data_IF_528522460290
#
_entry.id   IF_528522460290
#
_cell.length_a   1.000
_cell.length_b   1.000
_cell.length_c   1.000
_cell.angle_alpha   90.00
_cell.angle_beta   90.00
_cell.angle_gamma   90.00
#
_symmetry.space_group_name_H-M   'P 1'
#
loop_
_entity.id
_entity.type
_entity.pdbx_description
1 polymer ?
#
# COMPACT_ATOMS: atom_id res chain seq x y z
N UNK A 1 7.78 -10.34 21.80
CA UNK A 1 6.96 -10.98 21.16
C UNK A 1 5.50 -11.21 21.37
N UNK A 2 4.60 -10.91 20.47
CA UNK A 2 3.27 -11.54 20.66
C UNK A 2 2.64 -13.43 20.93
N UNK A 3 2.43 -13.43 22.28
CA UNK A 3 2.38 -15.03 22.23
C UNK A 3 1.45 -15.45 21.59
N UNK A 4 0.32 -14.32 20.52
CA UNK A 4 -0.41 -14.84 19.63
C UNK A 4 0.45 -14.77 18.33
N UNK A 5 0.57 -15.91 17.73
CA UNK A 5 1.15 -15.74 16.10
C UNK A 5 -0.19 -15.63 15.22
N UNK A 6 -1.39 -15.43 15.61
CA UNK A 6 -2.30 -15.35 13.69
C UNK A 6 -2.57 -13.72 14.27
N UNK A 7 -2.04 -12.77 14.65
CA UNK A 7 -2.09 -11.36 14.90
C UNK A 7 -2.16 -10.97 13.48
N UNK A 8 -0.67 -11.71 12.39
CA UNK A 8 -0.57 -11.42 11.36
C UNK A 8 -1.11 -12.32 10.00
N UNK A 9 -0.71 -11.54 9.00
CA UNK A 9 -1.16 -12.55 7.46
C UNK A 9 -0.39 -14.01 7.56
N UNK A 10 -1.64 -14.86 7.17
CA UNK A 10 -1.13 -16.32 6.92
C UNK A 10 -1.84 -16.53 5.73
N UNK A 11 -0.69 -17.72 4.75
CA UNK A 11 -1.03 -18.17 3.99
C UNK A 11 -1.40 -19.51 3.88
N UNK A 12 -2.17 -20.27 2.82
CA UNK A 12 -2.17 -21.69 3.49
C UNK A 12 -1.50 -22.55 3.62
N UNK A 13 -0.05 -22.63 3.55
CA UNK A 13 0.96 -23.03 4.21
C UNK A 13 1.09 -22.74 5.67
N UNK A 14 0.70 -22.42 6.40
CA UNK A 14 0.89 -21.52 7.59
C UNK A 14 1.79 -20.31 7.39
N UNK A 15 2.35 -20.06 6.62
CA UNK A 15 3.79 -18.75 6.87
C UNK A 15 2.97 -17.47 7.10
N UNK A 16 3.44 -16.85 8.16
CA UNK A 16 3.10 -15.93 8.78
C UNK A 16 3.72 -14.78 8.65
N UNK A 17 3.37 -13.89 7.93
CA UNK A 17 4.05 -12.29 7.28
C UNK A 17 3.82 -11.50 8.51
N UNK A 18 4.93 -11.10 8.98
CA UNK A 18 4.71 -9.92 10.31
C UNK A 18 4.98 -8.91 10.01
N UNK A 19 4.69 -8.20 8.47
CA UNK A 19 4.85 -6.42 8.06
C UNK A 19 3.57 -6.02 8.38
N UNK A 20 2.80 -6.65 8.59
CA UNK A 20 1.53 -5.41 8.98
C UNK A 20 0.37 -6.65 9.66
N UNK A 21 -0.42 -6.06 10.45
CA UNK A 21 -1.74 -6.86 11.04
C UNK A 21 -2.43 -7.00 10.54
N UNK A 22 -3.19 -8.59 10.87
CA UNK A 22 -4.15 -9.13 9.82
C UNK A 22 -4.89 -8.29 10.48
N UNK A 23 -6.09 -7.43 8.89
CA UNK A 23 -7.06 -6.56 9.49
C UNK A 23 -8.90 -7.92 9.74
N UNK A 24 -8.40 -9.31 10.21
CA UNK A 24 -9.52 -10.34 10.93
C UNK A 24 -9.36 -9.68 12.59
N UNK A 25 -8.25 -8.82 12.83
CA UNK A 25 -8.04 -8.54 14.13
C UNK A 25 -8.48 -7.00 14.50
N UNK A 26 -9.25 -6.26 13.27
CA UNK A 26 -9.49 -5.16 13.47
C UNK A 26 -10.12 -4.41 14.81
N UNK A 27 -11.06 -5.28 14.80
CA UNK A 27 -11.87 -4.85 16.14
C UNK A 27 -11.89 -5.39 17.35
N UNK A 28 -10.77 -6.49 17.33
CA UNK A 28 -10.44 -7.40 18.55
C UNK A 28 -9.29 -7.17 19.24
N UNK A 29 -9.55 -7.14 20.94
CA UNK A 29 -8.45 -6.36 21.91
C UNK A 29 -6.97 -7.43 21.94
N UNK A 30 -6.59 -7.43 21.06
CA UNK A 30 -5.41 -8.69 20.49
C UNK A 30 -4.19 -7.78 21.10
N UNK A 31 -4.01 -6.88 21.22
CA UNK A 31 -3.04 -5.82 21.45
C UNK A 31 -2.69 -5.06 22.84
N UNK A 32 -2.11 -5.72 23.92
CA UNK A 32 -2.63 -5.62 25.17
C UNK A 32 -4.03 -4.68 26.15
N UNK A 33 -5.23 -5.59 25.33
CA UNK A 33 -6.54 -5.15 25.75
C UNK A 33 -7.01 -3.73 24.33
N UNK A 34 -5.66 -3.24 23.53
CA UNK A 34 -6.90 -2.89 22.63
C UNK A 34 -6.70 -3.48 21.40
N UNK A 35 -7.62 -2.94 20.68
CA UNK A 35 -7.65 -3.20 19.08
C UNK A 35 -6.88 -2.55 18.21
N UNK A 36 -6.59 -2.97 17.03
CA UNK A 36 -5.84 -2.38 16.17
C UNK A 36 -6.19 -1.15 15.85
N UNK A 37 -7.57 -1.34 15.26
CA UNK A 37 -7.60 0.13 15.03
C UNK A 37 -7.59 1.14 16.22
N UNK A 38 -7.54 1.19 17.44
CA UNK A 38 -7.63 1.78 18.51
C UNK A 38 -6.25 2.03 18.30
N UNK A 39 -5.37 1.26 17.87
CA UNK A 39 -3.74 1.68 18.10
C UNK A 39 -2.99 2.54 17.31
N UNK A 40 -4.09 2.32 15.93
CA UNK A 40 -3.84 3.14 14.59
C UNK A 40 -4.14 4.35 15.44
N UNK A 41 -5.65 4.84 15.45
CA UNK A 41 -6.11 5.95 15.98
C UNK A 41 -5.39 6.78 17.54
N UNK A 42 -4.74 6.08 17.97
CA UNK A 42 -4.11 6.91 19.04
C UNK A 42 -2.61 7.28 18.60
N UNK A 43 -1.95 6.82 17.77
CA UNK A 43 -1.16 7.03 16.77
C UNK A 43 -1.24 8.52 15.91
N UNK A 44 -2.22 8.60 15.46
CA UNK A 44 -2.33 9.89 14.77
C UNK A 44 -3.09 10.82 15.85
N UNK A 45 -3.84 9.93 16.78
CA UNK A 45 -4.00 11.53 17.71
C UNK A 45 -2.99 12.04 17.89
N UNK A 46 -1.92 11.36 18.39
CA UNK A 46 -0.19 12.14 19.10
C UNK A 46 0.28 12.73 17.94
N UNK A 47 0.56 11.80 16.72
CA UNK A 47 0.34 13.01 15.57
C UNK A 47 0.20 14.02 15.39
N UNK A 48 -1.17 14.53 15.59
CA UNK A 48 -2.34 15.62 15.24
C UNK A 48 -1.65 16.29 16.23
N UNK A 49 -1.60 16.02 17.40
CA UNK A 49 -1.38 16.71 18.80
C UNK A 49 0.35 17.23 18.14
N UNK A 50 1.20 16.82 18.23
CA UNK A 50 2.48 17.05 17.87
C UNK A 50 3.01 17.80 17.25
N UNK A 51 2.22 17.70 15.85
CA UNK A 51 2.35 18.47 14.35
C UNK A 51 1.37 19.66 14.42
N UNK A 52 0.49 20.17 15.24
CA UNK A 52 -1.05 20.50 14.87
C UNK A 52 -0.37 22.21 13.88
N UNK A 53 0.51 22.33 14.45
CA UNK A 53 0.77 24.05 13.93
C UNK A 53 1.44 23.63 12.53
N UNK A 54 1.58 22.40 12.27
CA UNK A 54 2.05 22.11 10.66
C UNK A 54 1.13 21.88 9.65
N UNK A 55 0.03 21.39 10.28
CA UNK A 55 -1.06 20.46 9.31
C UNK A 55 -1.44 21.43 8.51
N UNK A 56 -2.10 21.13 7.21
CA UNK A 56 -2.45 22.19 6.46
C UNK A 56 -1.92 23.37 5.58
N UNK A 57 -0.61 23.20 5.85
CA UNK A 57 0.78 23.93 5.46
C UNK A 57 2.09 22.93 5.03
N UNK A 58 2.79 22.96 6.34
CA UNK A 58 3.91 22.31 5.35
C UNK A 58 3.65 20.76 5.50
N UNK A 59 2.36 20.48 6.40
CA UNK A 59 1.90 19.06 6.07
C UNK A 59 0.77 19.16 5.45
N UNK A 60 1.03 19.27 3.97
CA UNK A 60 -0.05 19.12 3.14
C UNK A 60 -1.57 17.89 3.19
N UNK A 61 -0.40 16.42 3.07
CA UNK A 61 -1.43 15.21 3.09
C UNK A 61 -1.05 14.35 3.76
N UNK A 62 -1.91 13.76 4.67
CA UNK A 62 -1.34 12.14 5.51
C UNK A 62 -2.39 11.32 4.68
N UNK A 63 -1.12 10.70 3.94
CA UNK A 63 -1.43 9.13 3.44
C UNK A 63 -1.70 7.98 4.45
N UNK A 64 -2.79 7.37 4.77
CA UNK A 64 -3.42 6.61 5.50
C UNK A 64 -2.62 4.84 5.02
N UNK A 65 -1.64 4.85 5.91
CA UNK A 65 -0.84 3.35 5.63
C UNK A 65 -2.28 2.12 6.32
N UNK A 66 -2.74 1.25 4.91
CA UNK A 66 -3.35 0.12 5.00
C UNK A 66 -3.01 -1.56 4.95
N UNK A 67 -1.92 -1.43 5.18
CA UNK A 67 -1.58 -2.83 4.90
C UNK A 67 -0.42 -2.92 4.45
N UNK A 68 0.56 -4.07 3.72
CA UNK A 68 1.81 -4.38 3.48
C UNK A 68 2.08 -3.04 2.71
N UNK A 69 3.77 -2.20 3.04
CA UNK A 69 3.89 -1.14 1.77
C UNK A 69 3.31 0.15 2.08
N UNK A 70 1.88 -0.03 2.99
CA UNK A 70 1.23 1.26 2.72
C UNK A 70 0.10 1.12 2.35
N UNK A 71 -0.19 -0.16 1.29
CA UNK A 71 -0.77 -0.15 0.48
C UNK A 71 -2.42 -0.96 0.88
N UNK A 72 -3.52 -0.66 0.77
CA UNK A 72 -4.96 -1.28 0.69
C UNK A 72 -4.79 -3.08 0.18
N UNK A 73 -3.97 -4.00 0.41
CA UNK A 73 -3.95 -5.03 0.07
C UNK A 73 -3.53 -6.07 1.28
N UNK A 74 -3.43 -7.32 0.45
CA UNK A 74 -3.09 -8.53 0.82
C UNK A 74 -1.56 -8.76 1.01
N UNK A 75 -0.71 -8.73 1.93
CA UNK A 75 0.53 -9.68 1.06
C UNK A 75 0.71 -10.52 0.48
N UNK A 76 -0.08 -10.40 -0.75
CA UNK A 76 0.19 -12.19 -1.87
C UNK A 76 1.25 -12.22 -2.87
N UNK A 77 2.34 -11.25 -2.59
CA UNK A 77 3.51 -11.62 -3.49
C UNK A 77 4.44 -11.04 -2.71
N UNK A 78 5.00 -11.64 -1.57
CA UNK A 78 6.32 -11.50 -0.67
C UNK A 78 7.63 -11.82 -1.49
N UNK A 79 8.56 -10.89 -1.92
CA UNK A 79 9.52 -11.24 -2.49
C UNK A 79 10.45 -12.15 -1.54
N UNK A 80 9.84 -11.98 -0.21
CA UNK A 80 11.53 -12.30 0.73
C UNK A 80 11.55 -13.71 0.98
N UNK A 81 12.89 -14.39 0.82
CA UNK A 81 13.07 -15.20 1.06
C UNK A 81 12.86 -15.73 -0.36
N UNK A 82 12.76 -15.24 -1.72
CA UNK A 82 11.83 -15.91 -2.67
C UNK A 82 11.24 -16.60 -3.07
N UNK A 83 10.47 -16.29 -1.90
CA UNK A 83 8.64 -16.96 -1.64
C UNK A 83 8.03 -16.34 -2.85
N UNK A 84 7.98 -15.58 -3.24
CA UNK A 84 6.98 -15.15 -4.72
C UNK A 84 8.40 -14.26 -5.76
N UNK A 85 7.87 -14.42 -6.77
CA UNK A 85 8.72 -13.97 -8.44
C UNK A 85 7.94 -13.43 -8.36
N UNK A 86 8.40 -12.38 -9.68
CA UNK A 86 7.30 -11.87 -10.52
C UNK A 86 7.19 -12.60 -12.17
N UNK A 87 6.61 -13.36 -12.40
CA UNK A 87 5.24 -12.92 -13.16
C UNK A 87 4.11 -13.73 -12.17
N UNK A 88 4.10 -14.44 -11.02
CA UNK A 88 3.44 -15.42 -10.30
C UNK A 88 2.33 -14.55 -9.83
N UNK A 89 1.36 -15.93 -9.84
CA UNK A 89 0.52 -15.38 -9.33
C UNK A 89 -0.03 -15.35 -8.14
N UNK A 90 1.08 -14.86 -7.21
CA UNK A 90 1.04 -15.21 -5.22
C UNK A 90 -0.27 -16.11 -4.51
N UNK A 91 -0.57 -15.79 -3.52
CA UNK A 91 -1.24 -16.51 -2.72
C UNK A 91 -2.40 -15.84 -1.77
N UNK A 92 -3.84 -16.28 -1.44
CA UNK A 92 -4.59 -15.36 -0.52
C UNK A 92 -4.20 -15.83 0.86
N UNK A 93 -4.10 -14.67 1.26
CA UNK A 93 -3.67 -14.70 2.71
C UNK A 93 -4.54 -14.32 3.80
N UNK A 94 -5.61 -15.64 4.17
CA UNK A 94 -6.68 -15.66 4.74
C UNK A 94 -6.84 -16.85 5.77
N UNK A 95 -5.58 -16.96 6.25
CA UNK A 95 -5.20 -18.01 7.31
C UNK A 95 -5.45 -18.34 8.48
N UNK A 96 -5.33 -16.98 9.05
CA UNK A 96 -4.95 -16.80 10.45
C UNK A 96 -6.02 -16.94 11.19
N UNK A 97 -6.37 -17.65 11.95
CA UNK A 97 -7.56 -17.94 12.78
C UNK A 97 -8.86 -17.04 12.87
N UNK A 98 -8.17 -15.93 12.70
CA UNK A 98 -9.39 -14.55 12.31
C UNK A 98 -10.25 -14.10 11.35
N UNK A 99 -9.26 -14.62 10.35
CA UNK A 99 -9.73 -14.56 8.83
C UNK A 99 -10.95 -15.78 8.70
N UNK A 100 -10.31 -16.62 9.06
CA UNK A 100 -11.16 -18.02 8.96
C UNK A 100 -12.33 -18.20 10.08
N UNK A 101 -12.49 -17.58 11.00
CA UNK A 101 -13.49 -17.54 11.72
C UNK A 101 -14.51 -16.79 11.05
N UNK A 102 -14.39 -15.57 10.48
CA UNK A 102 -15.18 -14.60 9.74
C UNK A 102 -15.57 -15.23 8.72
N UNK A 103 -14.66 -16.63 7.77
CA UNK A 103 -14.96 -16.88 6.43
C UNK A 103 -16.22 -17.55 6.74
N UNK A 104 -15.90 -18.64 7.84
CA UNK A 104 -17.22 -19.38 8.34
C UNK A 104 -18.03 -18.82 8.65
N UNK A 105 -18.47 -17.89 9.58
CA UNK A 105 -19.33 -16.93 9.98
C UNK A 105 -20.21 -16.41 8.30
N UNK A 106 -19.37 -15.69 7.41
CA UNK A 106 -20.15 -15.75 6.10
C UNK A 106 -20.44 -16.60 5.73
N UNK A 107 -20.27 -17.87 5.26
CA UNK A 107 -20.68 -19.38 4.85
C UNK A 107 -21.57 -19.54 5.52
N UNK A 108 -21.77 -19.56 6.74
CA UNK A 108 -23.11 -20.12 7.68
C UNK A 108 -24.00 -19.30 6.83
N UNK A 109 -24.10 -17.80 7.21
CA UNK A 109 -25.18 -16.80 6.84
C UNK A 109 -25.26 -16.75 5.24
N UNK A 110 -24.81 -16.80 4.58
CA UNK A 110 -24.61 -17.77 2.83
C UNK A 110 -25.85 -18.84 2.90
N UNK A 111 -25.84 -19.54 4.05
CA UNK A 111 -26.48 -20.75 4.11
C UNK A 111 -25.26 -21.94 3.52
N UNK A 112 -24.18 -21.77 3.47
CA UNK A 112 -23.20 -23.01 2.71
C UNK A 112 -22.23 -23.09 3.59
N UNK A 113 -22.33 -24.04 4.52
CA UNK A 113 -21.25 -24.17 5.75
C UNK A 113 -20.30 -24.32 5.33
N UNK A 114 -20.47 -25.70 4.26
CA UNK A 114 -18.86 -26.22 3.42
C UNK A 114 -18.22 -24.86 3.31
N UNK A 115 -18.59 -23.98 2.63
CA UNK A 115 -17.64 -23.01 2.32
C UNK A 115 -16.67 -22.48 2.92
N UNK A 116 -17.27 -22.57 4.43
CA UNK A 116 -16.55 -21.81 5.29
C UNK A 116 -15.19 -22.84 6.15
N UNK A 117 -15.26 -23.82 5.47
CA UNK A 117 -14.27 -24.87 5.79
C UNK A 117 -12.28 -24.24 5.36
N UNK A 118 -12.34 -23.32 4.85
CA UNK A 118 -11.27 -22.92 4.43
C UNK A 118 -11.30 -22.25 2.94
N UNK A 119 -9.84 -21.26 3.23
CA UNK A 119 -9.84 -20.66 2.00
C UNK A 119 -9.68 -21.73 0.50
N UNK A 120 -9.80 -21.36 -0.41
CA UNK A 120 -9.75 -22.16 -1.92
C UNK A 120 -8.66 -23.35 -1.81
N UNK A 121 -8.82 -24.50 -2.46
CA UNK A 121 -8.23 -25.46 -2.05
C UNK A 121 -7.18 -25.39 -3.35
N UNK A 122 -7.53 -25.03 -4.22
CA UNK A 122 -7.35 -25.45 -5.66
C UNK A 122 -6.48 -23.91 -6.45
N UNK A 123 -6.65 -22.94 -5.61
CA UNK A 123 -5.81 -21.96 -5.59
C UNK A 123 -4.32 -21.68 -6.70
N UNK A 124 -3.79 -23.00 -6.28
CA UNK A 124 -1.99 -23.06 -6.55
C UNK A 124 -1.83 -22.49 -5.51
N UNK A 125 0.32 -22.45 -5.70
CA UNK A 125 1.15 -21.58 -4.94
C UNK A 125 1.72 -20.57 -6.01
N UNK A 126 2.22 -19.47 -4.88
CA UNK A 126 3.04 -17.97 -5.39
C UNK A 126 3.47 -17.85 -6.91
N UNK A 127 3.98 -18.80 -6.85
CA UNK A 127 4.81 -18.87 -8.33
C UNK A 127 4.44 -19.06 -9.76
N UNK A 128 2.93 -19.70 -9.77
CA UNK A 128 2.27 -20.46 -10.36
C UNK A 128 1.52 -19.42 -11.63
N UNK A 129 1.39 -19.86 -12.91
CA UNK A 129 0.43 -19.52 -13.48
C UNK A 129 -1.15 -19.61 -13.62
N UNK A 130 -1.91 -18.96 -13.86
CA UNK A 130 -3.18 -18.68 -13.71
C UNK A 130 -3.62 -20.21 -14.48
N UNK A 131 -2.81 -20.62 -15.51
CA UNK A 131 -3.72 -21.51 -16.14
C UNK A 131 -3.12 -22.93 -15.59
N UNK A 132 -1.75 -22.91 -14.90
CA UNK A 132 -1.55 -23.98 -13.98
C UNK A 132 -2.41 -24.29 -12.85
N UNK A 133 -3.76 -23.82 -12.49
CA UNK A 133 -4.28 -23.59 -11.09
C UNK A 133 -5.82 -24.30 -11.74
N UNK A 134 -6.65 -24.87 -10.54
CA UNK A 134 -8.19 -25.34 -10.67
C UNK A 134 -8.67 -24.26 -10.79
N UNK A 135 -8.43 -23.05 -9.56
CA UNK A 135 -9.06 -22.01 -8.97
C UNK A 135 -8.77 -20.78 -10.29
N UNK A 136 -7.83 -20.91 -10.79
CA UNK A 136 -7.38 -19.45 -11.90
C UNK A 136 -7.69 -19.56 -13.21
N UNK A 137 -7.81 -20.66 -13.76
CA UNK A 137 -7.63 -20.97 -14.84
C UNK A 137 -8.98 -20.63 -15.86
N UNK A 138 -9.14 -20.21 -17.31
CA UNK A 138 -10.19 -19.67 -17.53
C UNK A 138 -11.68 -20.03 -17.37
N UNK A 139 -12.22 -20.85 -16.56
CA UNK A 139 -13.23 -21.54 -16.44
C UNK A 139 -13.16 -22.66 -15.14
N UNK A 140 -12.31 -21.96 -14.28
CA UNK A 140 -11.94 -22.30 -13.01
C UNK A 140 -13.08 -21.91 -11.42
N UNK A 141 -12.46 -22.28 -10.86
CA UNK A 141 -13.25 -22.23 -9.45
C UNK A 141 -13.86 -20.59 -9.24
N UNK A 142 -12.86 -19.73 -9.68
CA UNK A 142 -12.99 -18.23 -9.45
C UNK A 142 -14.37 -17.81 -9.86
N UNK A 143 -14.77 -18.53 -10.71
CA UNK A 143 -16.26 -18.06 -11.90
C UNK A 143 -17.39 -19.05 -11.11
N UNK A 144 -16.99 -19.59 -10.35
CA UNK A 144 -18.33 -20.50 -9.51
C UNK A 144 -19.25 -19.71 -8.41
N UNK A 145 -20.20 -20.34 -8.01
CA UNK A 145 -21.04 -19.62 -6.75
C UNK A 145 -19.61 -19.82 -5.50
N UNK A 146 -19.23 -20.53 -5.60
CA UNK A 146 -18.25 -20.58 -4.45
C UNK A 146 -16.93 -19.75 -4.09
N UNK A 147 -16.94 -19.34 -5.79
CA UNK A 147 -15.82 -18.54 -6.20
C UNK A 147 -16.31 -17.03 -5.77
N UNK A 148 -17.22 -16.75 -6.29
CA UNK A 148 -17.85 -15.42 -6.33
C UNK A 148 -17.92 -15.01 -4.63
N UNK A 149 -18.76 -15.88 -4.00
CA UNK A 149 -18.77 -15.92 -2.43
C UNK A 149 -17.24 -15.53 -1.68
N UNK A 150 -16.41 -16.29 -2.39
CA UNK A 150 -15.08 -16.52 -1.31
C UNK A 150 -14.12 -14.81 -1.88
N UNK A 151 -14.30 -14.66 -2.87
CA UNK A 151 -13.85 -13.67 -3.20
C UNK A 151 -14.65 -12.09 -3.04
N UNK A 152 -15.67 -12.29 -3.37
CA UNK A 152 -17.02 -10.83 -2.36
C UNK A 152 -16.34 -11.06 -0.97
N UNK A 153 -16.43 -12.20 -0.18
CA UNK A 153 -16.11 -12.04 1.27
C UNK A 153 -14.76 -11.00 1.52
N UNK A 154 -13.88 -11.94 0.77
CA UNK A 154 -12.27 -11.87 0.62
C UNK A 154 -11.85 -10.10 0.28
N UNK A 155 -12.74 -9.74 -0.53
CA UNK A 155 -12.32 -7.80 -0.96
C UNK A 155 -13.12 -7.21 -0.13
N UNK A 156 -14.87 -7.92 0.17
CA UNK A 156 -15.31 -6.94 1.28
C UNK A 156 -14.53 -6.99 2.90
N UNK A 157 -13.89 -7.65 2.91
CA UNK A 157 -12.84 -7.77 4.38
C UNK A 157 -11.84 -6.27 4.09
N UNK A 158 -11.25 -6.47 2.90
CA UNK A 158 -10.28 -5.24 2.55
C UNK A 158 -10.91 -3.97 2.60
N UNK A 159 -12.39 -3.67 1.84
CA UNK A 159 -13.61 -2.56 1.89
C UNK A 159 -13.25 -2.05 3.08
N UNK A 160 -14.00 -2.94 4.14
CA UNK A 160 -14.57 -2.91 5.41
C UNK A 160 -13.52 -2.03 6.18
N UNK A 161 -12.25 -2.81 5.95
CA UNK A 161 -10.91 -2.18 6.65
C UNK A 161 -10.49 -1.20 6.41
N UNK A 162 -10.30 -0.64 4.94
CA UNK A 162 -9.94 0.40 4.78
C UNK A 162 -11.14 1.54 5.05
N UNK A 163 -12.18 1.62 5.18
CA UNK A 163 -13.36 1.89 5.67
C UNK A 163 -12.96 2.66 7.37
N UNK A 164 -12.80 1.37 7.91
CA UNK A 164 -12.71 1.74 9.18
C UNK A 164 -11.64 2.39 9.79
N UNK A 165 -10.26 2.20 8.97
CA UNK A 165 -9.43 3.01 9.12
C UNK A 165 -8.95 4.24 8.85
N UNK A 166 -9.71 4.62 7.71
CA UNK A 166 -10.27 6.24 6.83
C UNK A 166 -11.33 7.21 8.29
N UNK A 167 -12.07 5.99 8.78
CA UNK A 167 -12.63 6.62 8.96
C UNK A 167 -11.82 7.08 10.75
N UNK A 168 -11.31 6.68 11.38
CA UNK A 168 -10.43 6.80 12.43
C UNK A 168 -9.51 8.51 11.81
N UNK A 169 -9.10 8.34 10.65
CA UNK A 169 -8.07 9.55 10.56
C UNK A 169 -9.23 10.56 10.21
N UNK A 170 -9.95 10.73 9.41
CA UNK A 170 -10.99 11.68 9.39
C UNK A 170 -11.03 11.68 10.41
N UNK A 171 -11.57 11.44 11.48
CA UNK A 171 -11.93 11.92 12.88
C UNK A 171 -10.59 12.80 13.24
N UNK A 172 -9.38 12.38 12.87
CA UNK A 172 -8.04 12.94 13.66
C UNK A 172 -7.86 13.86 12.80
N UNK A 173 -8.32 13.82 11.58
CA UNK A 173 -7.59 14.92 10.88
C UNK A 173 -8.13 15.85 9.91
N UNK A 174 -9.95 15.72 10.31
CA UNK A 174 -10.55 16.74 9.83
C UNK A 174 -10.89 18.08 10.14
N UNK A 175 -11.01 18.97 9.51
CA UNK A 175 -10.78 20.25 9.68
C UNK A 175 -9.28 21.00 9.72
N UNK A 176 -8.41 19.88 9.85
CA UNK A 176 -6.81 20.24 10.00
C UNK A 176 -6.39 21.02 8.83
N UNK A 177 -6.69 20.70 7.52
CA UNK A 177 -6.55 21.75 6.45
C UNK A 177 -5.98 20.74 5.53
N UNK A 178 -4.91 19.75 6.40
CA UNK A 178 -4.36 18.71 5.55
C UNK A 178 -5.33 17.41 4.83
N UNK A 179 -4.95 17.26 3.55
CA UNK A 179 -5.68 16.20 2.96
C UNK A 179 -5.68 14.84 3.92
N UNK A 180 -6.65 13.75 3.18
CA UNK A 180 -6.15 12.49 3.55
C UNK A 180 -5.94 11.90 1.75
N UNK A 181 -5.03 10.66 2.21
CA UNK A 181 -5.00 10.14 0.97
C UNK A 181 -4.86 8.51 1.34
N UNK A 182 -4.78 7.93 0.26
CA UNK A 182 -4.58 5.98 0.55
C UNK A 182 -4.09 5.52 -0.78
N UNK A 183 -3.50 4.14 -0.66
CA UNK A 183 -2.68 3.66 -1.76
C UNK A 183 -2.85 2.84 -1.99
N UNK A 184 -3.43 2.52 -3.52
CA UNK A 184 -3.96 1.22 -3.95
C UNK A 184 -2.69 0.65 -4.80
N UNK A 185 -2.62 -0.16 -4.88
CA UNK A 185 -0.92 -1.52 -5.78
C UNK A 185 -1.65 -1.51 -7.25
N UNK A 186 -0.50 -1.24 -8.20
CA UNK A 186 -0.83 -1.65 -9.18
C UNK A 186 -0.09 -2.58 -9.81
N UNK A 187 -1.40 -3.61 -9.46
CA UNK A 187 -1.24 -5.39 -10.11
C UNK A 187 -1.03 -5.51 -11.53
N UNK A 188 -0.12 -4.95 -12.32
CA UNK A 188 -0.55 -5.65 -13.73
C UNK A 188 -0.12 -6.86 -14.21
N UNK A 189 0.21 -7.73 -13.53
CA UNK A 189 0.67 -9.00 -13.89
C UNK A 189 -0.81 -9.80 -14.16
N UNK A 190 -0.98 -10.36 -15.46
CA UNK A 190 -2.34 -11.45 -15.57
C UNK A 190 -3.63 -10.61 -15.41
N UNK A 191 -3.30 -9.03 -15.78
CA UNK A 191 -4.46 -8.13 -15.82
C UNK A 191 -5.10 -9.19 -18.20
N UNK A 192 -4.57 -9.44 -18.42
CA UNK A 192 -5.05 -9.86 -19.68
C UNK A 192 -5.90 -11.26 -19.45
N UNK A 193 -5.51 -11.97 -18.67
CA UNK A 193 -6.47 -13.14 -18.41
C UNK A 193 -7.72 -12.75 -17.85
N UNK A 194 -8.75 -13.54 -17.67
CA UNK A 194 -10.22 -13.77 -17.55
C UNK A 194 -10.29 -13.59 -15.60
N UNK A 195 -9.00 -14.25 -14.88
CA UNK A 195 -9.16 -14.57 -13.96
C UNK A 195 -8.17 -13.34 -13.35
N UNK A 196 -7.72 -12.63 -13.55
CA UNK A 196 -6.69 -11.56 -13.16
C UNK A 196 -6.30 -12.17 -11.76
N UNK A 197 -5.91 -13.24 -11.71
CA UNK A 197 -5.28 -14.00 -10.45
C UNK A 197 -5.06 -13.09 -9.70
N UNK A 198 -3.07 -12.04 -10.17
CA UNK A 198 -2.65 -11.60 -8.88
C UNK A 198 -3.60 -10.43 -8.23
N UNK A 199 -4.36 -9.54 -9.01
CA UNK A 199 -5.59 -8.45 -8.43
C UNK A 199 -6.05 -9.55 -7.95
N UNK A 200 -6.44 -10.58 -7.72
CA UNK A 200 -7.77 -11.60 -6.94
C UNK A 200 -7.01 -11.64 -5.68
N UNK A 201 -5.56 -12.66 -5.53
CA UNK A 201 -5.00 -12.81 -3.91
C UNK A 201 -4.52 -11.64 -3.53
N UNK A 202 -4.27 -10.43 -3.72
CA UNK A 202 -4.14 -9.40 -3.32
C UNK A 202 -5.65 -8.21 -2.98
N UNK A 203 -6.42 -9.04 -2.87
CA UNK A 203 -7.61 -8.67 -2.49
C UNK A 203 -8.51 -7.67 -3.32
N UNK A 204 -8.05 -7.18 -4.28
CA UNK A 204 -8.85 -7.09 -5.35
C UNK A 204 -9.72 -7.76 -6.33
N UNK A 205 -10.99 -7.74 -6.21
CA UNK A 205 -11.62 -8.08 -6.88
C UNK A 205 -11.92 -7.56 -7.66
N UNK A 206 -11.40 -7.56 -8.76
CA UNK A 206 -11.25 -7.18 -10.33
C UNK A 206 -11.47 -8.44 -11.37
N UNK A 207 -12.03 -8.29 -12.15
CA UNK A 207 -11.75 -9.67 -13.40
C UNK A 207 -12.46 -9.07 -15.13
N UNK A 208 -12.30 -9.56 -15.99
CA UNK A 208 -12.84 -9.07 -17.01
C UNK A 208 -13.87 -8.07 -16.93
N UNK A 209 -15.37 -9.47 -16.04
CA UNK A 209 -16.49 -9.03 -15.83
C UNK A 209 -16.61 -8.16 -14.72
N UNK A 210 -15.77 -7.63 -14.10
CA UNK A 210 -16.27 -6.76 -12.70
C UNK A 210 -15.40 -6.50 -12.13
N UNK A 211 -15.31 -4.82 -12.22
CA UNK A 211 -14.92 -3.46 -11.60
C UNK A 211 -14.79 -3.96 -10.03
N UNK A 212 -13.48 -3.98 -9.64
CA UNK A 212 -12.83 -4.41 -8.72
C UNK A 212 -12.17 -2.95 -7.81
N UNK A 213 -12.08 -2.12 -8.72
CA UNK A 213 -11.60 -0.94 -8.29
C UNK A 213 -12.81 0.15 -7.67
N UNK A 214 -13.93 0.22 -8.55
CA UNK A 214 -14.94 1.41 -8.45
C UNK A 214 -15.03 1.20 -6.88
N UNK A 215 -15.88 -0.27 -6.49
CA UNK A 215 -15.70 0.03 -4.78
C UNK A 215 -14.64 0.68 -3.53
N UNK A 216 -13.62 0.60 -4.30
CA UNK A 216 -12.52 1.28 -3.10
C UNK A 216 -13.11 2.53 -3.85
N UNK A 217 -13.14 3.40 -5.08
CA UNK A 217 -12.91 4.37 -5.10
C UNK A 217 -14.08 5.07 -4.71
N UNK A 218 -15.08 4.54 -4.18
CA UNK A 218 -16.18 4.93 -3.76
C UNK A 218 -16.00 4.92 -2.54
N UNK A 219 -15.41 3.99 -1.25
CA UNK A 219 -15.16 4.39 -0.08
C UNK A 219 -13.90 4.86 0.49
N UNK A 220 -13.12 5.49 -0.91
CA UNK A 220 -12.23 6.66 -0.40
C UNK A 220 -12.36 7.89 -0.62
N UNK A 221 -14.02 7.98 -1.50
CA UNK A 221 -14.09 9.44 -1.78
C UNK A 221 -15.59 9.61 -0.17
N UNK A 222 -15.80 8.36 0.04
CA UNK A 222 -16.70 8.33 1.02
C UNK A 222 -16.23 9.47 2.36
N UNK A 223 -15.01 9.04 2.39
CA UNK A 223 -14.44 9.14 4.01
C UNK A 223 -13.22 10.22 3.65
N UNK A 224 -13.35 11.25 2.37
CA UNK A 224 -12.42 12.48 2.43
C UNK A 224 -11.09 11.96 2.14
N UNK A 225 -10.72 10.99 1.56
CA UNK A 225 -9.46 10.56 1.10
C UNK A 225 -9.10 10.64 -0.31
N UNK A 226 -10.04 11.58 -0.54
CA UNK A 226 -9.82 12.44 -2.12
C UNK A 226 -10.80 13.77 -2.14
N UNK A 227 -10.24 14.77 -2.55
CA UNK A 227 -10.70 15.93 -2.37
C UNK A 227 -12.07 15.66 -3.41
N UNK A 228 -13.36 16.48 -3.12
CA UNK A 228 -14.19 16.12 -3.56
C UNK A 228 -14.54 17.45 -4.76
N UNK A 229 -13.95 17.17 -5.76
CA UNK A 229 -13.61 18.38 -6.59
C UNK A 229 -13.10 17.48 -8.05
N UNK A 230 -14.04 17.48 -8.95
CA UNK A 230 -14.39 17.27 -10.22
C UNK A 230 -14.11 15.81 -10.62
N UNK A 231 -14.78 15.29 -11.25
CA UNK A 231 -15.63 15.27 -12.20
C UNK A 231 -16.30 14.08 -12.93
N UNK A 232 -16.57 13.09 -12.19
CA UNK A 232 -18.13 12.04 -12.97
C UNK A 232 -17.74 10.65 -11.75
N UNK A 233 -16.90 10.38 -10.49
CA UNK A 233 -16.96 9.78 -9.54
C UNK A 233 -16.33 11.19 -8.77
N UNK A 234 -15.90 11.89 -8.82
CA UNK A 234 -15.24 12.93 -7.94
C UNK A 234 -14.35 12.64 -7.50
N UNK A 235 -13.37 12.09 -7.91
CA UNK A 235 -11.81 11.27 -7.56
C UNK A 235 -10.89 12.17 -7.88
N UNK A 236 -10.49 12.62 -7.07
CA UNK A 236 -8.50 13.61 -7.18
C UNK A 236 -7.59 12.04 -7.44
N UNK A 237 -6.82 11.65 -8.62
CA UNK A 237 -6.33 10.65 -8.39
C UNK A 237 -4.46 11.47 -8.36
N UNK A 238 -3.80 10.61 -7.42
CA UNK A 238 -2.69 10.69 -7.16
C UNK A 238 -1.44 9.59 -7.85
N UNK A 239 -0.13 9.51 -8.36
CA UNK A 239 0.12 8.87 -9.17
C UNK A 239 1.44 8.11 -8.55
N UNK A 240 2.48 7.56 -8.53
CA UNK A 240 3.44 7.31 -7.98
C UNK A 240 4.51 6.08 -9.33
N UNK A 241 5.79 5.95 -10.01
CA UNK A 241 6.24 5.20 -10.49
C UNK A 241 6.62 4.42 -9.27
N UNK A 242 6.08 2.61 -9.81
CA UNK A 242 6.23 1.70 -9.45
C UNK A 242 7.76 1.32 -8.93
N UNK A 243 8.37 1.51 -10.42
CA UNK A 243 10.13 1.04 -10.03
C UNK A 243 11.18 2.24 -10.69
N UNK A 244 11.99 2.43 -9.84
CA UNK A 244 13.20 3.98 -9.87
C UNK A 244 13.68 3.63 -11.80
N UNK A 245 13.68 4.65 -12.43
CA UNK A 245 13.35 5.15 -13.33
C UNK A 245 14.43 6.36 -14.08
N UNK A 246 15.06 6.50 -14.50
CA UNK A 246 15.68 7.53 -15.33
C UNK A 246 15.59 8.29 -16.75
N UNK A 247 14.80 7.15 -17.51
CA UNK A 247 14.62 7.12 -19.16
C UNK A 247 13.39 8.50 -19.73
N UNK A 248 13.91 8.95 -20.75
CA UNK A 248 12.76 9.30 -21.58
C UNK A 248 11.39 8.84 -21.83
N UNK A 249 11.29 7.60 -21.94
CA UNK A 249 10.44 6.92 -22.04
C UNK A 249 9.57 6.77 -20.78
N UNK A 250 10.08 6.27 -19.68
CA UNK A 250 9.57 6.32 -18.41
C UNK A 250 8.93 8.03 -18.15
N UNK A 251 9.79 9.02 -18.18
CA UNK A 251 8.46 9.90 -18.01
C UNK A 251 7.78 10.41 -18.65
N UNK A 252 7.76 10.18 -20.15
CA UNK A 252 6.88 10.12 -20.60
C UNK A 252 5.86 9.58 -20.78
N UNK A 253 6.03 8.30 -20.68
CA UNK A 253 4.86 7.67 -20.54
C UNK A 253 3.69 8.68 -18.96
N UNK A 254 4.36 9.08 -17.90
CA UNK A 254 3.88 9.34 -16.55
C UNK A 254 2.92 10.70 -17.06
N UNK A 255 3.56 11.67 -17.94
CA UNK A 255 3.48 12.89 -18.26
C UNK A 255 2.24 12.51 -18.93
N UNK A 256 2.29 11.61 -19.99
CA UNK A 256 0.97 11.00 -20.83
C UNK A 256 -0.13 10.77 -19.80
N UNK A 257 0.21 10.15 -18.70
CA UNK A 257 -0.68 9.10 -18.07
C UNK A 257 -1.55 10.46 -17.18
N UNK A 258 -0.30 10.97 -16.65
CA UNK A 258 -1.16 12.07 -15.66
C UNK A 258 -1.96 13.26 -16.40
N UNK A 259 -1.82 13.84 -17.54
CA UNK A 259 -2.69 14.21 -18.31
C UNK A 259 -3.87 13.67 -18.85
N UNK A 260 -3.99 12.40 -19.19
CA UNK A 260 -5.08 11.69 -19.67
C UNK A 260 -5.97 11.48 -18.52
N UNK A 261 -5.45 10.87 -17.03
CA UNK A 261 -6.21 10.39 -16.38
C UNK A 261 -6.59 11.56 -15.20
N UNK A 262 -5.78 12.57 -15.59
CA UNK A 262 -6.19 14.26 -14.71
C UNK A 262 -5.41 13.86 -13.26
N UNK A 263 -4.39 13.68 -13.24
CA UNK A 263 -3.64 13.36 -11.98
C UNK A 263 -3.86 14.99 -11.06
N UNK A 264 -4.09 14.46 -10.12
CA UNK A 264 -3.38 15.76 -9.20
C UNK A 264 -2.32 16.21 -8.51
N UNK A 265 -1.40 14.96 -8.69
CA UNK A 265 -0.08 14.92 -8.42
C UNK A 265 0.13 13.67 -8.85
N UNK A 266 2.40 14.30 -8.44
CA UNK A 266 2.63 12.61 -9.17
C UNK A 266 4.09 12.90 -7.78
N UNK A 267 4.39 11.42 -7.07
CA UNK A 267 4.95 11.29 -6.24
C UNK A 267 6.13 10.44 -6.66
N UNK A 268 7.18 11.01 -6.88
CA UNK A 268 8.96 10.18 -7.72
C UNK A 268 9.32 9.53 -6.78
N UNK A 269 9.59 7.91 -6.95
CA UNK A 269 10.05 6.96 -6.27
C UNK A 269 11.29 6.86 -7.06
N UNK A 270 12.96 6.96 -6.54
CA UNK A 270 12.44 8.03 -5.10
C UNK A 270 13.91 8.87 -5.24
N UNK A 271 14.18 9.89 -4.12
CA UNK A 271 15.27 10.63 -4.59
C UNK A 271 16.72 9.63 -3.67
N UNK A 272 17.54 9.45 -4.69
CA UNK A 272 18.63 8.88 -4.09
C UNK A 272 19.81 9.63 -4.86
N UNK A 273 21.52 9.27 -5.03
CA UNK A 273 22.28 9.84 -5.18
C UNK A 273 22.14 9.55 -7.01
N UNK A 274 21.77 8.49 -7.51
CA UNK A 274 21.76 8.05 -8.84
C UNK A 274 20.45 9.07 -9.71
N UNK A 275 19.80 9.85 -8.82
CA UNK A 275 18.41 10.83 -9.58
C UNK A 275 19.56 12.26 -9.65
N UNK A 276 20.42 12.27 -8.92
CA UNK A 276 21.01 13.33 -9.21
C UNK A 276 22.65 12.99 -9.74
N UNK A 277 22.59 12.16 -10.10
CA UNK A 277 23.74 11.86 -11.76
C UNK A 277 23.71 13.01 -12.56
N UNK A 278 24.60 13.85 -13.25
CA UNK A 278 24.29 15.10 -14.43
C UNK A 278 23.18 14.45 -15.03
N UNK A 279 22.65 13.15 -16.15
CA UNK A 279 22.16 12.94 -17.24
C UNK A 279 20.51 12.60 -16.58
N UNK A 280 20.73 12.09 -15.35
CA UNK A 280 19.31 11.69 -14.68
C UNK A 280 18.89 13.34 -14.19
N UNK A 281 19.78 13.96 -13.84
CA UNK A 281 19.15 15.48 -13.24
C UNK A 281 18.36 15.81 -14.31
N UNK A 282 18.89 16.35 -15.17
CA UNK A 282 18.64 16.49 -16.65
C UNK A 282 17.46 16.36 -16.62
N UNK A 283 17.13 14.78 -17.34
CA UNK A 283 15.76 14.10 -17.70
C UNK A 283 15.33 14.42 -16.61
N UNK A 284 15.11 14.52 -15.29
CA UNK A 284 14.10 14.94 -13.99
C UNK A 284 13.74 16.36 -14.11
N UNK A 285 14.62 17.37 -14.66
CA UNK A 285 13.94 18.63 -14.37
C UNK A 285 13.36 18.79 -15.54
N UNK A 286 13.46 17.78 -17.03
CA UNK A 286 12.87 18.14 -18.29
C UNK A 286 11.55 17.23 -17.61
N UNK A 287 11.34 16.25 -17.25
CA UNK A 287 10.18 15.91 -16.15
C UNK A 287 9.23 16.91 -15.62
N UNK A 288 10.21 17.47 -14.57
CA UNK A 288 8.97 18.46 -13.81
C UNK A 288 8.77 19.47 -14.34
N UNK A 289 9.38 19.69 -15.53
CA UNK A 289 8.44 20.78 -16.72
C UNK A 289 7.77 20.65 -17.36
N UNK A 290 7.20 19.49 -17.44
CA UNK A 290 6.50 18.96 -18.66
C UNK A 290 5.26 18.68 -17.90
N UNK A 291 5.36 18.05 -16.25
CA UNK A 291 4.29 18.16 -15.16
C UNK A 291 3.77 19.50 -15.08
N UNK A 292 4.03 20.40 -15.11
CA UNK A 292 4.16 21.28 -14.60
C UNK A 292 3.28 22.10 -15.95
N UNK A 293 4.18 22.67 -17.21
CA UNK A 293 2.69 22.98 -18.42
C UNK A 293 2.13 21.78 -18.93
N UNK A 294 1.21 20.94 -18.16
CA UNK A 294 0.66 20.04 -18.58
C UNK A 294 0.75 19.50 -19.69
N UNK A 295 1.57 18.67 -20.14
CA UNK A 295 2.67 18.16 -21.07
C UNK A 295 3.30 19.02 -21.83
N UNK A 296 3.27 20.04 -21.79
CA UNK A 296 4.27 20.67 -22.72
C UNK A 296 5.59 20.36 -22.78
N UNK A 297 6.68 20.09 -23.46
CA UNK A 297 8.18 20.74 -23.73
C UNK A 297 8.51 21.68 -24.03
N UNK A 298 8.65 22.96 -23.11
CA UNK A 298 9.49 23.54 -23.37
C UNK A 298 10.92 23.55 -23.23
N UNK A 299 12.00 23.94 -24.15
CA UNK A 299 13.76 24.10 -24.01
C UNK A 299 14.11 24.56 -23.38
N UNK A 300 15.01 23.44 -22.33
CA UNK A 300 15.66 23.86 -21.23
C UNK A 300 16.68 24.49 -21.21
N UNK A 301 15.96 26.26 -20.48
CA UNK A 301 17.09 27.45 -20.49
C UNK A 301 18.53 26.73 -20.08
N UNK A 302 19.37 27.66 -20.43
CA UNK A 302 21.02 26.92 -20.24
C UNK A 302 21.46 26.26 -18.99
N UNK A 303 20.67 27.05 -18.12
CA UNK A 303 20.96 26.70 -16.69
C UNK A 303 20.80 25.10 -16.31
N UNK A 304 19.87 24.52 -16.99
CA UNK A 304 19.42 23.25 -16.89
C UNK A 304 19.88 22.41 -17.77
N UNK A 305 20.86 22.96 -18.83
CA UNK A 305 21.70 21.92 -19.64
C UNK A 305 22.64 21.71 -19.44
N UNK A 306 23.51 23.22 -18.32
CA UNK A 306 24.55 22.64 -18.21
C UNK A 306 25.40 21.27 -17.31
N UNK A 307 26.22 20.96 -17.45
CA UNK A 307 26.66 19.84 -16.73
C UNK A 307 27.04 20.60 -15.26
N UNK A 308 26.13 20.07 -13.85
CA UNK A 308 26.46 20.22 -12.83
C UNK A 308 27.09 19.12 -12.07
N UNK A 309 28.03 19.87 -11.78
CA UNK A 309 29.86 19.43 -11.43
C UNK A 309 29.19 19.33 -9.48
N UNK A 310 28.14 18.46 -9.47
CA UNK A 310 27.34 18.59 -8.02
C UNK A 310 28.19 17.20 -7.52
N UNK A 311 29.47 17.20 -6.77
CA UNK A 311 29.95 16.80 -5.88
C UNK A 311 28.84 15.95 -4.69
N UNK A 312 28.02 14.98 -4.65
CA UNK A 312 27.49 14.45 -3.72
C UNK A 312 28.36 13.60 -2.31
N UNK A 313 29.56 14.34 -1.78
CA UNK A 313 30.00 13.83 -0.81
C UNK A 313 29.63 13.68 0.57
N UNK A 314 29.56 12.91 1.39
CA UNK A 314 29.58 12.26 2.19
C UNK A 314 30.27 13.28 3.49
N UNK A 315 29.50 13.66 4.41
CA UNK A 315 29.69 14.83 5.37
C UNK A 315 30.63 14.04 6.80
N UNK A 316 31.72 13.47 6.09
CA UNK A 316 32.55 12.67 7.65
C UNK A 316 32.74 13.75 8.52
N UNK A 317 31.86 13.19 9.69
CA UNK A 317 31.51 13.38 10.94
C UNK A 317 33.16 13.66 11.46
N UNK A 318 33.41 15.45 11.92
CA UNK A 318 34.86 15.37 12.09
C UNK A 318 35.72 14.50 13.14
N UNK A 319 36.46 13.64 12.47
CA UNK A 319 37.46 13.26 14.00
C UNK A 319 37.78 14.21 14.85
N UNK A 320 37.50 13.93 16.18
CA UNK A 320 38.43 14.55 17.46
C UNK A 320 37.65 15.93 17.68
N UNK A 321 37.24 15.91 18.53
CA UNK A 321 37.29 16.46 19.92
C UNK A 321 36.55 15.53 21.42
N UNK A 322 37.66 14.67 21.68
CA UNK A 322 37.19 14.00 23.33
C UNK A 322 37.12 14.73 24.32
N UNK A 323 35.60 14.42 24.88
CA UNK A 323 35.12 14.73 25.85
C UNK A 323 36.20 14.62 26.68
N UNK A 324 36.07 14.95 28.13
CA UNK A 324 36.89 14.99 29.21
C UNK A 324 36.67 13.86 29.75
N UNK A 325 37.21 12.59 30.64
CA UNK A 325 37.04 11.38 31.13
C UNK A 325 36.51 12.01 32.55
N UNK A 326 35.61 11.61 33.31
CA UNK A 326 35.24 11.72 34.49
C UNK A 326 35.65 10.66 35.38
N UNK A 327 36.61 10.34 36.25
CA UNK A 327 37.35 9.49 37.09
C UNK A 327 35.62 9.05 37.72
N UNK A 328 35.73 8.09 38.14
CA UNK A 328 34.52 7.26 38.74
C UNK A 328 35.31 7.55 40.71
N UNK A 329 34.33 7.12 41.36
CA UNK A 329 34.39 7.26 42.56
C UNK A 329 32.97 6.12 42.84
N UNK A 330 33.33 4.94 42.98
CA UNK A 330 32.14 3.90 43.58
C UNK A 330 32.85 3.51 44.96
N UNK A 331 31.41 4.10 45.68
CA UNK A 331 31.60 3.62 47.26
C UNK A 331 29.97 3.39 47.49
N UNK A 332 29.06 2.51 47.93
CA UNK A 332 29.37 0.97 48.59
C UNK A 332 27.79 0.76 49.70
N UNK A 333 27.23 -0.06 48.62
CA UNK A 333 25.86 -0.54 49.26
C UNK A 333 26.40 -1.11 51.01
N UNK A 334 25.92 -0.40 52.08
CA UNK A 334 25.63 -1.39 53.47
C UNK A 334 24.95 -1.07 54.27
N UNK A 335 23.58 -1.29 54.32
CA UNK A 335 22.27 -1.15 55.43
C UNK A 335 21.27 -1.35 54.81
#
# INVERSE_FOLDING_TARGET
>A
MSSNPDIVYTDRSGRRNPEYISLGCDSLPVLKGRTPIQVYTDYMRSFRERFRDYLGNVIAEIQVGMGPCGELRYPSYPEANGTWRFPGIGEFQCYDKYMQASLEAAAVAAGHEEWGRGGPHDAGEYKQMPNDTGFFRRDGTWSTEYGHFFLEWYSGMLLEHGDRVLAAAEAMFGGTGATLSAKVAGIHWHYRTRSHAAELTAGYYNTRFHDGYAPIARMLAKRGAVKAAASKAGVELAGENALERYDEAAFSQVTSTARGAGLAAFTYLRMNKTLFDGDNWRQFVSFVRAMADGGARPALPRCDTGHSDLYVGFVDAAKGRKAPEAEGAATAAAL
#
